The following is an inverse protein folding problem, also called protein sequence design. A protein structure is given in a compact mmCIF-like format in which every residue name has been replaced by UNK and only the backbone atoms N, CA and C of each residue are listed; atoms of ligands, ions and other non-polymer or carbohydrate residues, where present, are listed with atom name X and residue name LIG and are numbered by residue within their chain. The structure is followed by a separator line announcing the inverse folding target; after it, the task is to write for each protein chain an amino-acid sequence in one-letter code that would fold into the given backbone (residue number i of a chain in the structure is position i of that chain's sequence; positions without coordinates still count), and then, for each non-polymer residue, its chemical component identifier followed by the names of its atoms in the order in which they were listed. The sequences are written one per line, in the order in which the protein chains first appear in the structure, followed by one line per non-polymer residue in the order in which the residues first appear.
data_IF_897307130343
#
_entry.id   IF_897307130343
#
_cell.length_a   1.000
_cell.length_b   1.000
_cell.length_c   1.000
_cell.angle_alpha   90.00
_cell.angle_beta   90.00
_cell.angle_gamma   90.00
#
_symmetry.space_group_name_H-M   'P 1'
#
loop_
_entity.id
_entity.type
_entity.pdbx_description
1 polymer ?
#
# COMPACT_ATOMS: atom_id res chain seq x y z
N UNK A 1 -10.56 0.61 7.91
CA UNK A 1 -10.42 1.88 7.82
C UNK A 1 -10.03 2.10 6.41
N UNK A 2 -10.41 3.58 6.51
CA UNK A 2 -10.85 4.61 5.39
C UNK A 2 -10.49 6.10 5.98
N UNK A 3 -9.12 7.02 5.60
CA UNK A 3 -9.10 8.09 6.20
C UNK A 3 -8.72 8.18 7.21
N UNK A 4 -7.86 7.55 8.24
CA UNK A 4 -7.56 7.76 9.31
C UNK A 4 -6.38 8.39 9.89
N UNK A 5 -6.16 9.06 10.64
CA UNK A 5 -5.18 10.17 10.84
C UNK A 5 -4.66 10.09 12.48
N UNK A 6 -3.25 9.68 12.96
CA UNK A 6 -3.33 9.32 13.99
C UNK A 6 -1.49 10.38 14.47
N UNK A 7 -2.03 11.24 15.30
CA UNK A 7 -0.67 11.43 15.99
C UNK A 7 0.33 10.62 17.06
N UNK A 8 1.38 10.59 16.67
CA UNK A 8 2.46 9.52 17.44
C UNK A 8 3.63 10.46 18.22
N UNK A 9 3.49 10.05 19.70
CA UNK A 9 4.78 10.84 20.27
C UNK A 9 5.65 10.00 20.31
N UNK A 10 6.83 10.82 20.52
CA UNK A 10 8.64 10.13 20.31
C UNK A 10 8.87 9.38 21.80
N UNK A 11 7.48 9.12 22.43
CA UNK A 11 7.88 7.96 23.59
C UNK A 11 7.10 7.21 24.10
N UNK A 12 5.68 7.98 24.00
CA UNK A 12 4.40 6.85 24.07
C UNK A 12 3.35 7.47 23.85
N UNK A 13 2.54 6.77 22.84
CA UNK A 13 0.86 6.82 22.56
C UNK A 13 -0.12 5.93 22.90
N UNK A 14 -0.99 6.43 23.29
CA UNK A 14 -2.16 5.81 23.77
C UNK A 14 -3.32 5.75 23.45
N UNK A 15 -3.31 4.90 22.35
CA UNK A 15 -4.83 4.62 21.75
C UNK A 15 -6.05 3.80 22.20
N UNK A 16 -7.07 4.71 22.62
CA UNK A 16 -8.16 4.52 23.55
C UNK A 16 -9.63 4.84 22.72
N UNK A 17 -10.55 3.82 23.21
CA UNK A 17 -11.59 4.20 22.33
C UNK A 17 -12.56 2.55 22.57
N UNK A 18 -13.96 2.75 22.20
CA UNK A 18 -14.54 1.62 22.62
C UNK A 18 -14.35 0.30 21.73
N UNK A 19 -14.97 -0.62 22.70
CA UNK A 19 -14.67 -1.80 21.33
C UNK A 19 -15.34 -2.21 20.08
N UNK A 20 -14.18 -2.34 18.97
CA UNK A 20 -14.91 -2.17 17.51
C UNK A 20 -14.18 -1.37 16.64
N UNK A 21 -13.65 -0.19 16.99
CA UNK A 21 -12.96 0.96 16.49
C UNK A 21 -11.93 1.25 16.16
N UNK A 22 -11.72 -0.02 14.97
CA UNK A 22 -10.34 -0.97 14.36
C UNK A 22 -8.96 -0.32 15.50
N UNK A 23 -9.23 0.07 16.19
CA UNK A 23 -8.02 0.38 17.27
C UNK A 23 -6.78 -1.05 16.98
N UNK A 24 -7.01 -2.23 16.84
CA UNK A 24 -6.30 -3.13 16.58
C UNK A 24 -5.60 -3.19 15.53
N UNK A 25 -6.88 -3.02 14.56
CA UNK A 25 -6.59 -2.97 12.81
C UNK A 25 -5.27 -1.67 12.55
N UNK A 26 -5.38 -0.60 13.00
CA UNK A 26 -4.58 0.35 13.14
C UNK A 26 -3.15 0.01 13.50
N UNK A 27 -3.06 -0.66 14.62
CA UNK A 27 -1.58 -0.96 15.20
C UNK A 27 -1.20 -1.79 14.50
N UNK A 28 -2.13 -3.35 13.71
CA UNK A 28 -1.65 -4.50 13.24
C UNK A 28 -1.33 -3.72 11.35
N UNK A 29 -1.63 -2.85 11.13
CA UNK A 29 -1.20 -1.75 9.90
C UNK A 29 0.09 -1.16 10.01
N UNK A 30 0.44 -1.00 11.50
CA UNK A 30 1.62 0.17 11.28
C UNK A 30 2.57 -1.01 11.33
N UNK A 31 2.21 -2.01 12.61
CA UNK A 31 3.16 -2.99 12.93
C UNK A 31 3.66 -3.85 11.51
N UNK A 32 2.49 -4.18 10.41
CA UNK A 32 3.46 -4.94 8.82
C UNK A 32 4.17 -4.26 8.26
N UNK A 33 3.52 -2.47 8.19
CA UNK A 33 4.55 -1.97 7.36
C UNK A 33 6.12 -1.88 8.77
N UNK A 34 5.85 -1.46 9.15
CA UNK A 34 7.51 -1.38 10.04
C UNK A 34 8.18 -2.37 9.96
N UNK A 35 7.48 -3.81 9.58
CA UNK A 35 8.28 -5.14 9.73
C UNK A 35 8.34 -5.26 8.30
N UNK A 36 7.91 -4.74 7.47
CA UNK A 36 8.20 -5.30 6.18
C UNK A 36 6.94 -6.65 5.68
N UNK A 37 6.22 -6.34 6.53
CA UNK A 37 5.23 -8.11 6.29
C UNK A 37 4.11 -7.30 5.24
N UNK A 38 4.11 -8.41 4.19
CA UNK A 38 2.99 -7.96 3.17
C UNK A 38 1.58 -8.18 4.26
N UNK A 39 0.65 -6.83 3.40
CA UNK A 39 -0.61 -6.51 3.20
C UNK A 39 -1.70 -8.60 3.12
N UNK A 40 -2.34 -9.22 3.42
CA UNK A 40 -3.15 -10.39 3.24
C UNK A 40 -4.31 -9.32 2.60
N UNK A 41 -5.03 -10.53 2.10
CA UNK A 41 -6.12 -9.69 1.27
C UNK A 41 -7.30 -9.30 2.43
N UNK A 42 -7.19 -10.23 3.54
CA UNK A 42 -8.26 -9.92 5.08
C UNK A 42 -8.19 -7.97 5.45
N UNK A 43 -7.01 -7.69 5.42
CA UNK A 43 -6.52 -6.35 5.21
C UNK A 43 -7.21 -5.43 4.62
N UNK A 44 -7.43 -6.02 3.04
CA UNK A 44 -7.77 -4.70 2.19
C UNK A 44 -9.38 -4.82 2.62
N UNK A 45 -9.95 -3.23 2.91
CA UNK A 45 -11.38 -2.88 3.20
C UNK A 45 -12.16 -3.64 2.20
N UNK A 46 -12.93 -4.41 3.33
CA UNK A 46 -14.29 -5.15 2.95
C UNK A 46 -15.31 -4.23 2.06
N UNK A 47 -15.72 -3.16 1.88
CA UNK A 47 -16.27 -2.02 1.46
C UNK A 47 -15.83 -2.01 -0.05
N UNK A 48 -14.02 -1.94 -0.55
CA UNK A 48 -13.72 -1.89 -1.61
C UNK A 48 -13.71 -3.38 -2.06
N UNK A 49 -13.81 -4.22 -1.60
CA UNK A 49 -13.37 -5.56 -2.13
C UNK A 49 -13.98 -6.04 -3.32
N UNK A 50 -15.29 -5.52 -3.16
CA UNK A 50 -16.30 -6.03 -4.49
C UNK A 50 -15.76 -4.81 -5.44
N UNK A 51 -15.61 -3.75 -5.47
CA UNK A 51 -14.86 -2.86 -6.46
C UNK A 51 -13.96 -3.25 -7.20
N UNK A 52 -12.81 -3.58 -6.11
CA UNK A 52 -12.07 -5.06 -6.77
C UNK A 52 -12.30 -6.33 -7.39
N UNK A 53 -12.92 -7.17 -7.00
CA UNK A 53 -13.46 -7.95 -7.42
C UNK A 53 -14.14 -7.70 -9.33
N UNK A 54 -14.95 -6.48 -9.84
CA UNK A 54 -15.39 -5.79 -10.57
C UNK A 54 -14.71 -5.60 -11.74
N UNK A 55 -13.44 -4.14 -10.77
CA UNK A 55 -12.64 -4.12 -11.99
C UNK A 55 -11.59 -5.21 -12.76
N UNK A 56 -11.30 -6.06 -11.21
CA UNK A 56 -10.66 -7.37 -12.39
C UNK A 56 -11.41 -8.25 -13.21
N UNK A 57 -12.33 -8.33 -13.37
CA UNK A 57 -13.53 -8.92 -14.26
C UNK A 57 -13.63 -8.09 -15.44
N UNK A 58 -14.04 -6.60 -15.34
CA UNK A 58 -13.49 -6.21 -16.43
C UNK A 58 -12.17 -5.94 -17.00
N UNK A 59 -11.30 -6.11 -16.35
CA UNK A 59 -9.61 -5.98 -17.65
C UNK A 59 -9.80 -7.54 -17.78
N UNK A 60 -10.29 -8.75 -17.03
CA UNK A 60 -10.31 -9.79 -17.86
C UNK A 60 -11.67 -9.80 -19.11
N UNK A 61 -12.39 -9.43 -18.83
CA UNK A 61 -13.80 -9.36 -20.09
C UNK A 61 -13.08 -8.63 -21.73
N UNK A 62 -11.73 -7.86 -21.26
CA UNK A 62 -11.46 -7.26 -22.02
C UNK A 62 -12.26 -6.08 -22.36
N UNK A 63 -12.88 -5.59 -21.17
CA UNK A 63 -13.69 -4.30 -21.92
C UNK A 63 -12.75 -3.18 -21.50
N UNK A 64 -11.27 -3.35 -20.16
CA UNK A 64 -11.04 -2.17 -19.76
C UNK A 64 -8.95 -2.55 -19.90
N UNK A 65 -8.41 -1.62 -20.57
CA UNK A 65 -6.73 -2.03 -20.65
C UNK A 65 -6.18 -2.33 -19.45
N UNK A 66 -5.24 -2.89 -19.30
CA UNK A 66 -4.52 -3.02 -18.13
C UNK A 66 -3.69 -1.83 -17.17
N UNK A 67 -3.75 -0.72 -18.45
CA UNK A 67 -3.17 0.59 -17.89
C UNK A 67 -4.23 1.31 -16.87
N UNK A 68 -5.74 1.01 -17.12
CA UNK A 68 -6.74 1.91 -17.22
C UNK A 68 -7.51 1.15 -15.76
N UNK A 69 -6.98 -0.76 -15.47
CA UNK A 69 -7.19 -1.41 -14.81
C UNK A 69 -6.51 -0.82 -13.24
N UNK A 70 -5.31 -0.78 -13.55
CA UNK A 70 -4.08 -0.17 -12.60
C UNK A 70 -4.66 1.26 -12.08
N UNK A 71 -5.42 2.13 -13.22
CA UNK A 71 -5.77 3.17 -12.62
C UNK A 71 -7.20 3.42 -11.55
N UNK A 72 -7.89 2.78 -11.61
CA UNK A 72 -9.16 2.28 -11.51
C UNK A 72 -8.52 1.30 -9.69
N UNK A 73 -8.15 1.24 -9.91
CA UNK A 73 -7.11 0.11 -8.47
C UNK A 73 -6.92 1.24 -7.38
N UNK A 74 -7.65 1.37 -6.15
CA UNK A 74 -6.61 2.45 -5.15
C UNK A 74 -5.92 1.65 -4.70
N UNK A 75 -4.32 1.71 -3.76
CA UNK A 75 -3.76 1.30 -3.67
C UNK A 75 -4.40 1.39 -1.88
N UNK A 76 -3.71 0.24 -0.98
CA UNK A 76 -3.83 0.94 0.56
C UNK A 76 -2.80 1.65 0.46
N UNK A 77 -2.42 2.37 1.19
CA UNK A 77 -1.75 3.49 1.99
C UNK A 77 -2.09 4.14 3.29
N UNK A 78 -0.43 3.97 3.65
CA UNK A 78 0.02 4.62 5.06
C UNK A 78 0.93 5.19 4.69
N UNK A 79 0.73 6.88 5.65
CA UNK A 79 1.53 8.19 4.92
C UNK A 79 2.56 8.17 6.49
N UNK A 80 3.29 8.26 6.73
CA UNK A 80 4.54 8.40 7.79
C UNK A 80 5.17 10.13 7.55
N UNK A 81 4.42 11.03 8.41
CA UNK A 81 4.87 12.25 8.32
C UNK A 81 5.91 12.42 9.41
N UNK A 82 7.64 12.71 9.51
CA UNK A 82 8.29 12.50 10.10
C UNK A 82 8.85 13.71 10.55
N UNK A 83 8.80 14.23 11.81
CA UNK A 83 9.36 15.51 12.14
C UNK A 83 10.96 15.20 12.52
N UNK A 84 11.57 15.68 12.30
CA UNK A 84 13.04 15.72 12.52
C UNK A 84 13.46 17.31 12.83
N UNK A 85 13.01 18.47 13.14
CA UNK A 85 13.33 19.68 14.24
C UNK A 85 13.79 19.04 15.59
N UNK A 86 13.86 18.27 15.99
CA UNK A 86 14.20 18.36 17.68
C UNK A 86 15.60 17.38 17.75
N UNK A 87 16.40 17.80 17.51
CA UNK A 87 17.60 18.02 18.32
C UNK A 87 18.65 17.03 18.29
N UNK A 88 18.31 16.05 17.89
CA UNK A 88 19.62 14.72 18.12
C UNK A 88 19.73 14.42 16.78
N UNK A 89 19.87 15.17 15.50
CA UNK A 89 19.85 14.48 14.73
C UNK A 89 21.56 14.43 14.11
N UNK A 90 22.35 14.12 14.51
CA UNK A 90 23.59 13.70 14.35
C UNK A 90 23.79 12.14 14.33
N UNK A 91 22.77 11.82 14.89
CA UNK A 91 22.95 10.11 14.87
C UNK A 91 21.90 9.55 14.47
N UNK A 92 20.68 10.13 14.39
CA UNK A 92 19.01 9.57 13.72
C UNK A 92 19.22 10.06 12.31
N UNK A 93 19.70 10.70 11.71
CA UNK A 93 19.28 11.46 10.26
C UNK A 93 19.92 10.28 9.26
N UNK A 94 20.33 9.33 9.65
CA UNK A 94 20.78 8.15 8.51
C UNK A 94 19.85 6.98 7.72
N UNK A 95 18.93 7.05 8.80
CA UNK A 95 17.82 5.78 8.65
C UNK A 95 16.53 6.94 7.94
N UNK A 96 16.92 7.90 7.87
CA UNK A 96 15.99 9.24 7.50
C UNK A 96 16.11 9.42 6.00
N UNK A 97 17.72 9.85 5.94
CA UNK A 97 18.48 10.10 4.55
C UNK A 97 17.90 9.58 3.78
N UNK A 98 17.22 8.33 2.88
CA UNK A 98 16.67 8.14 1.75
C UNK A 98 15.52 8.70 1.59
N UNK A 99 14.71 8.93 2.55
CA UNK A 99 13.22 9.27 2.45
C UNK A 99 13.33 11.64 2.66
N UNK A 100 14.55 11.94 2.41
CA UNK A 100 14.46 13.30 2.45
C UNK A 100 15.05 13.55 1.27
N UNK A 101 13.95 14.06 0.55
CA UNK A 101 14.19 14.85 -0.90
C UNK A 101 14.28 16.12 -1.15
N UNK A 102 13.73 16.87 -0.24
CA UNK A 102 13.67 18.51 -0.35
C UNK A 102 14.90 18.74 0.61
N UNK A 103 15.96 19.22 -0.17
CA UNK A 103 16.72 19.99 0.29
C UNK A 103 16.82 21.17 0.79
N UNK A 104 15.77 22.08 0.94
CA UNK A 104 15.82 23.18 1.59
C UNK A 104 15.69 23.54 3.22
N UNK A 105 16.92 24.16 3.67
CA UNK A 105 17.02 24.30 4.97
C UNK A 105 15.98 24.37 6.15
N UNK A 106 14.65 24.80 5.18
CA UNK A 106 13.34 25.11 6.02
C UNK A 106 12.90 23.99 6.12
N UNK A 107 13.11 22.90 5.91
CA UNK A 107 11.78 21.70 5.82
C UNK A 107 12.55 20.50 6.83
N UNK A 108 11.61 20.73 7.92
CA UNK A 108 12.63 19.71 8.89
C UNK A 108 11.04 18.45 8.90
N UNK A 109 10.60 17.86 7.91
CA UNK A 109 9.42 16.81 8.12
C UNK A 109 10.31 15.78 6.91
N UNK A 110 10.59 14.70 6.42
CA UNK A 110 10.30 13.48 5.76
C UNK A 110 8.57 13.33 5.65
N UNK A 111 8.23 13.01 4.57
CA UNK A 111 7.41 12.29 4.36
C UNK A 111 7.52 10.75 3.53
N UNK A 112 7.29 9.97 4.52
CA UNK A 112 7.58 8.40 4.30
C UNK A 112 5.81 7.55 3.62
N UNK A 113 5.56 7.42 1.87
CA UNK A 113 4.79 6.50 1.75
C UNK A 113 4.62 5.09 1.54
N UNK A 114 3.98 4.05 2.19
CA UNK A 114 4.11 2.85 1.77
C UNK A 114 2.57 2.48 1.68
N UNK A 115 2.79 2.03 -0.04
CA UNK A 115 1.39 1.64 -0.95
C UNK A 115 1.71 -0.17 -1.15
N UNK A 116 0.40 -0.65 -0.81
CA UNK A 116 0.46 -1.76 -1.42
C UNK A 116 -0.95 -1.80 -2.10
N UNK A 117 0.09 -2.76 -3.55
CA UNK A 117 -0.84 -2.08 -4.91
C UNK A 117 -0.30 -3.80 -5.81
N UNK A 118 -1.26 -3.25 -6.73
CA UNK A 118 -0.81 -4.10 -7.89
C UNK A 118 -0.32 -4.36 -8.74
N UNK A 119 1.17 -5.14 -8.69
CA UNK A 119 2.31 -5.41 -9.44
C UNK A 119 1.80 -5.12 -11.12
N UNK A 120 2.90 -4.22 -11.36
CA UNK A 120 2.73 -3.88 -12.55
C UNK A 120 3.11 -4.63 -13.65
N UNK A 121 2.80 -6.13 -13.72
CA UNK A 121 3.02 -7.07 -14.61
C UNK A 121 1.49 -7.78 -14.90
N UNK A 122 0.99 -7.34 -15.93
CA UNK A 122 -0.13 -7.77 -16.41
C UNK A 122 -0.29 -9.57 -17.32
N UNK A 123 1.03 -9.81 -17.50
CA UNK A 123 1.47 -11.36 -17.99
C UNK A 123 1.06 -12.00 -16.53
N UNK A 124 1.25 -11.46 -15.58
CA UNK A 124 1.38 -12.27 -14.32
C UNK A 124 -0.16 -12.25 -13.93
N UNK A 125 -1.04 -11.21 -13.78
CA UNK A 125 -1.98 -11.27 -13.47
C UNK A 125 -2.74 -12.09 -14.29
N UNK A 126 -2.86 -12.11 -15.67
CA UNK A 126 -3.57 -12.90 -16.67
C UNK A 126 -3.20 -14.40 -16.36
N UNK A 127 -2.18 -14.86 -16.34
CA UNK A 127 -1.76 -16.00 -16.05
C UNK A 127 -2.46 -16.48 -14.58
N UNK A 128 -2.54 -16.05 -13.80
CA UNK A 128 -3.08 -16.46 -12.99
C UNK A 128 -4.55 -16.67 -12.49
N UNK A 129 -5.28 -15.76 -13.39
CA UNK A 129 -6.31 -15.52 -13.17
C UNK A 129 -7.36 -16.34 -14.02
N UNK A 130 -6.73 -16.69 -15.72
CA UNK A 130 -7.20 -16.48 -16.94
C UNK A 130 -8.13 -18.55 -16.56
N UNK A 131 -7.44 -19.53 -16.20
CA UNK A 131 -8.44 -20.32 -15.88
C UNK A 131 -9.76 -20.16 -15.24
N UNK A 132 -9.69 -19.78 -13.59
CA UNK A 132 -10.74 -19.31 -13.29
C UNK A 132 -11.61 -18.53 -13.89
N UNK A 133 -11.24 -17.21 -14.72
CA UNK A 133 -12.14 -16.63 -15.71
C UNK A 133 -13.04 -17.06 -16.81
N UNK A 134 -11.63 -18.10 -17.40
CA UNK A 134 -12.20 -18.85 -18.67
C UNK A 134 -12.03 -19.97 -18.51
N UNK A 135 -13.00 -21.05 -17.80
CA UNK A 135 -13.26 -22.39 -17.77
C UNK A 135 -13.61 -22.46 -19.29
N UNK A 136 -12.91 -23.35 -19.55
CA UNK A 136 -13.27 -24.12 -21.16
C UNK A 136 -13.48 -23.11 -22.17
N UNK A 137 -12.46 -21.68 -22.08
CA UNK A 137 -12.39 -21.10 -23.10
C UNK A 137 -13.52 -19.72 -22.99
N UNK A 138 -14.43 -19.93 -21.97
CA UNK A 138 -15.50 -19.35 -21.74
C UNK A 138 -15.21 -18.04 -20.38
N UNK A 139 -16.08 -17.07 -20.77
CA UNK A 139 -16.00 -15.95 -19.62
C UNK A 139 -16.87 -16.19 -18.57
N UNK A 140 -16.41 -16.16 -17.37
CA UNK A 140 -17.40 -16.47 -16.73
C UNK A 140 -16.88 -15.93 -15.24
N UNK A 141 -17.39 -14.87 -14.70
CA UNK A 141 -17.32 -14.15 -13.63
C UNK A 141 -17.76 -14.76 -12.06
N UNK A 142 -16.80 -16.17 -11.95
CA UNK A 142 -17.65 -16.77 -10.65
C UNK A 142 -17.29 -16.31 -9.07
N UNK A 143 -17.65 -16.94 -8.31
CA UNK A 143 -16.82 -16.60 -7.09
C UNK A 143 -15.41 -17.54 -7.00
N UNK A 144 -15.47 -18.98 -7.38
CA UNK A 144 -13.85 -19.47 -7.50
C UNK A 144 -12.70 -18.25 -8.26
N UNK A 145 -12.98 -17.48 -8.99
CA UNK A 145 -12.29 -16.72 -9.27
C UNK A 145 -12.28 -15.59 -8.17
N UNK A 146 -13.07 -15.38 -7.86
CA UNK A 146 -12.78 -14.18 -6.44
C UNK A 146 -11.89 -14.85 -5.29
N UNK A 147 -11.68 -16.23 -5.25
CA UNK A 147 -11.42 -17.21 -4.44
C UNK A 147 -9.60 -17.27 -4.99
N UNK A 148 -9.27 -17.35 -6.39
CA UNK A 148 -8.33 -16.98 -6.91
C UNK A 148 -7.71 -15.75 -6.61
N UNK A 149 -8.24 -14.76 -6.49
CA UNK A 149 -7.43 -13.59 -6.29
C UNK A 149 -6.72 -13.16 -5.00
N UNK A 150 -7.93 -14.06 -3.87
CA UNK A 150 -7.94 -13.64 -2.40
C UNK A 150 -6.71 -14.76 -2.25
N UNK A 151 -6.46 -15.90 -2.53
CA UNK A 151 -5.91 -16.88 -1.93
C UNK A 151 -3.81 -16.36 -3.12
N UNK A 152 -4.33 -16.14 -4.03
CA UNK A 152 -2.96 -15.15 -5.03
C UNK A 152 -2.70 -13.81 -4.19
N UNK A 153 -3.40 -13.33 -3.43
CA UNK A 153 -3.10 -11.33 -3.22
C UNK A 153 -2.08 -11.12 -3.18
N UNK A 154 -0.97 -12.09 -2.46
CA UNK A 154 0.52 -11.74 -2.31
C UNK A 154 1.68 -12.04 -3.59
N UNK A 155 0.97 -12.74 -4.45
CA UNK A 155 1.61 -13.22 -5.95
C UNK A 155 1.07 -11.68 -6.93
N UNK A 156 -0.05 -11.40 -6.48
CA UNK A 156 -0.72 -10.34 -7.37
C UNK A 156 -0.24 -8.78 -6.81
N UNK A 157 -0.30 -8.73 -6.01
CA UNK A 157 0.33 -7.61 -4.74
C UNK A 157 1.45 -7.37 -4.41
N UNK A 158 2.17 -5.94 -4.40
CA UNK A 158 3.25 -5.64 -3.94
C UNK A 158 3.16 -4.52 -2.87
N UNK A 159 4.37 -4.46 -1.90
CA UNK A 159 4.59 -3.40 -0.98
C UNK A 159 5.34 -2.55 -1.73
N UNK A 160 5.04 -1.08 -1.62
CA UNK A 160 6.21 -0.06 -2.63
C UNK A 160 6.34 1.31 -1.55
N UNK A 161 7.60 1.36 -1.31
CA UNK A 161 7.82 2.60 -0.42
C UNK A 161 8.51 4.02 -1.33
N UNK A 162 7.61 4.67 -1.14
CA UNK A 162 8.24 6.31 -1.72
C UNK A 162 8.75 7.50 -0.90
N UNK A 163 9.65 8.01 -1.38
CA UNK A 163 10.01 8.97 -0.41
C UNK A 163 8.75 10.14 -1.20
N UNK A 164 8.23 10.95 -0.22
CA UNK A 164 7.40 12.09 -1.16
C UNK A 164 8.18 13.76 -0.59
N UNK A 165 8.31 14.10 -1.38
CA UNK A 165 8.38 15.59 -1.23
C UNK A 165 6.83 16.36 -0.15
N UNK A 166 7.12 16.93 0.79
CA UNK A 166 6.20 17.30 2.07
C UNK A 166 5.37 18.31 1.40
N UNK A 167 6.24 19.04 0.56
CA UNK A 167 5.42 20.37 0.08
C UNK A 167 5.17 20.39 -1.44
N UNK A 168 5.64 19.02 -2.36
CA UNK A 168 4.51 18.91 -3.40
C UNK A 168 4.56 17.14 -3.78
N UNK A 169 3.70 16.95 -2.98
CA UNK A 169 3.13 15.13 -2.92
C UNK A 169 2.90 14.81 -4.33
N UNK A 170 3.29 14.96 -5.76
CA UNK A 170 3.03 14.55 -6.64
C UNK A 170 4.63 14.34 -6.83
N UNK A 171 5.49 15.03 -6.42
CA UNK A 171 7.17 14.57 -6.63
C UNK A 171 7.74 13.15 -5.80
N UNK A 172 8.03 12.55 -6.17
CA UNK A 172 8.04 11.08 -5.19
C UNK A 172 8.93 10.11 -6.22
N UNK A 173 10.12 9.12 -5.04
CA UNK A 173 10.95 8.66 -5.58
C UNK A 173 10.90 7.03 -4.76
N UNK A 174 10.56 6.48 -5.77
CA UNK A 174 10.83 4.95 -4.86
C UNK A 174 12.14 4.14 -4.32
N UNK A 175 11.85 4.08 -3.73
CA UNK A 175 13.02 3.28 -2.86
C UNK A 175 12.89 2.18 -2.60
N UNK A 176 14.11 1.32 -2.85
CA UNK A 176 13.93 -0.37 -3.08
C UNK A 176 14.39 -0.70 -1.93
N UNK A 177 14.22 -1.95 -1.17
CA UNK A 177 14.20 -2.61 0.19
C UNK A 177 15.80 -2.58 0.46
N UNK A 178 16.26 -2.76 -0.78
CA UNK A 178 17.92 -2.92 -0.43
C UNK A 178 18.92 -1.70 -0.08
N UNK A 179 18.18 -0.57 -0.59
CA UNK A 179 18.46 1.43 -0.25
C UNK A 179 18.30 1.54 1.18
N UNK A 180 17.56 0.45 2.11
CA UNK A 180 17.42 0.59 3.17
C UNK A 180 17.78 -0.04 4.10
N UNK A 181 18.82 -1.31 4.01
CA UNK A 181 19.48 -2.04 4.95
C UNK A 181 20.79 -1.39 4.89
N UNK A 182 21.69 -0.40 4.45
CA UNK A 182 22.80 0.12 4.26
C UNK A 182 22.68 1.95 5.60
#
# INVERSE_FOLDING_TARGET
LIDAELDVDAKTTLIVGRNNTAKTSCLACIENVLNGHPFSFDDYPLVKRKTLYEIIASFMSKEISFESLCEQLEPISIEFLVDYSLEDLEDNLGALSPFIIDVDVDTTTALIRVEFRLKPDEKVLWRTLEESYYPNGVFVPSDEARDVISTNFSKLFELVIYAVNPKNPKETQIKKHKELEE
#
